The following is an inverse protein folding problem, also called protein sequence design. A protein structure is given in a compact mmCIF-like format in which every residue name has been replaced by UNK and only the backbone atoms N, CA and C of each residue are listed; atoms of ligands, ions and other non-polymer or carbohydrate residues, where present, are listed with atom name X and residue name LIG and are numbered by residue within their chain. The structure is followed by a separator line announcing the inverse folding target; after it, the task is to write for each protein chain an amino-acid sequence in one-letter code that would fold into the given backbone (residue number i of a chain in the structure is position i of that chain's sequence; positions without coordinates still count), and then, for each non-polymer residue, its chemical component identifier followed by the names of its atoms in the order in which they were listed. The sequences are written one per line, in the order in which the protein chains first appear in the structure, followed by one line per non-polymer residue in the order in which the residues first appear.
data_IF_904398853262
#
_entry.id   IF_904398853262
#
_cell.length_a   1.000
_cell.length_b   1.000
_cell.length_c   1.000
_cell.angle_alpha   90.00
_cell.angle_beta   90.00
_cell.angle_gamma   90.00
#
_symmetry.space_group_name_H-M   'P 1'
#
loop_
_entity.id
_entity.type
_entity.pdbx_description
1 polymer ?
#
# COMPACT_ATOMS: atom_id res chain seq x y z
N UNK A 1 -21.75 -3.18 -9.07
CA UNK A 1 -22.06 -3.88 -7.46
C UNK A 1 -22.28 -2.61 -7.40
N UNK A 2 -23.59 -1.91 -6.21
CA UNK A 2 -23.57 -1.43 -5.47
C UNK A 2 -22.72 -1.02 -4.23
N UNK A 3 -22.09 0.44 -4.10
CA UNK A 3 -20.90 0.16 -3.16
C UNK A 3 -20.59 1.79 -2.42
N UNK A 4 -20.09 2.11 -1.36
CA UNK A 4 -19.72 3.34 -0.94
C UNK A 4 -18.24 3.22 -0.84
N UNK A 5 -17.59 4.49 -1.66
CA UNK A 5 -15.89 4.36 -1.84
C UNK A 5 -15.76 5.42 -1.02
N UNK A 6 -14.56 5.31 -0.08
CA UNK A 6 -13.91 6.08 1.18
C UNK A 6 -12.11 6.21 0.28
N UNK A 7 -11.54 7.51 0.79
CA UNK A 7 -9.97 7.22 0.76
C UNK A 7 -9.79 7.78 2.43
N UNK A 8 -8.54 6.80 2.88
CA UNK A 8 -7.99 8.06 3.81
C UNK A 8 -6.86 9.13 3.50
N UNK A 9 -7.34 9.78 4.10
CA UNK A 9 -6.55 10.93 4.07
C UNK A 9 -5.85 11.59 5.44
N UNK A 10 -4.62 11.14 5.06
CA UNK A 10 -3.34 10.88 6.29
C UNK A 10 -2.69 12.63 6.02
N UNK A 11 -3.17 13.27 5.15
CA UNK A 11 -3.04 14.81 5.02
C UNK A 11 -3.62 15.59 5.71
N UNK A 12 -4.31 15.22 6.85
CA UNK A 12 -5.31 15.68 7.67
C UNK A 12 -4.21 15.25 9.29
N UNK A 13 -4.58 16.10 10.29
CA UNK A 13 -4.85 15.79 11.84
C UNK A 13 -5.55 16.00 12.61
N UNK A 14 -6.67 14.48 12.79
CA UNK A 14 -5.80 13.78 12.78
C UNK A 14 -6.14 12.93 11.39
N UNK A 15 -5.45 11.91 10.90
CA UNK A 15 -6.07 11.04 10.12
C UNK A 15 -7.32 10.53 9.67
N UNK A 16 -8.10 10.60 8.85
CA UNK A 16 -9.32 10.24 8.84
C UNK A 16 -10.43 9.43 7.19
N UNK A 17 -10.93 9.02 7.62
CA UNK A 17 -11.70 8.37 6.43
C UNK A 17 -12.69 9.23 5.65
N UNK A 18 -12.18 9.98 4.65
CA UNK A 18 -12.90 10.74 3.82
C UNK A 18 -13.55 9.94 2.34
N UNK A 19 -15.12 10.26 2.61
CA UNK A 19 -16.00 9.72 1.08
C UNK A 19 -15.49 9.94 -0.33
N UNK A 20 -14.61 9.21 -0.96
CA UNK A 20 -14.70 9.07 -2.53
C UNK A 20 -15.45 9.02 -3.55
N UNK A 21 -16.70 8.59 -3.10
CA UNK A 21 -18.27 8.56 -4.07
C UNK A 21 -18.92 7.37 -3.79
N UNK A 22 -20.19 7.42 -3.41
CA UNK A 22 -21.23 6.16 -4.15
C UNK A 22 -21.80 6.01 -5.08
N UNK A 23 -21.88 4.85 -5.93
CA UNK A 23 -22.03 4.40 -6.89
C UNK A 23 -22.42 2.80 -7.58
N UNK A 24 -21.59 2.67 -8.76
CA UNK A 24 -21.67 1.10 -8.99
C UNK A 24 -20.35 0.74 -9.45
N UNK A 25 -19.45 -0.21 -8.23
CA UNK A 25 -17.80 -0.46 -8.51
C UNK A 25 -18.30 -1.60 -9.76
N UNK A 26 -17.20 -2.33 -11.04
CA UNK A 26 -17.36 -2.77 -12.22
C UNK A 26 -15.83 -3.34 -11.73
N UNK A 27 -15.39 -4.87 -12.40
CA UNK A 27 -14.14 -5.11 -12.59
C UNK A 27 -14.30 -5.12 -14.06
N UNK A 28 -13.38 -4.96 -14.79
CA UNK A 28 -13.54 -4.64 -16.18
C UNK A 28 -12.06 -5.72 -16.64
N UNK A 29 -11.99 -6.33 -17.46
CA UNK A 29 -10.94 -7.24 -18.66
C UNK A 29 -10.65 -6.54 -20.02
N UNK A 30 -9.39 -6.09 -19.86
CA UNK A 30 -9.51 -5.62 -21.46
C UNK A 30 -9.51 -6.97 -22.71
N UNK A 31 -9.97 -7.02 -23.39
CA UNK A 31 -10.40 -8.42 -24.24
C UNK A 31 -8.85 -8.86 -24.62
N UNK A 32 -7.84 -7.29 -25.56
CA UNK A 32 -6.66 -8.21 -26.20
C UNK A 32 -5.13 -8.35 -25.45
N UNK A 33 -5.42 -7.27 -24.29
CA UNK A 33 -4.41 -7.31 -23.42
C UNK A 33 -4.81 -7.77 -21.70
N UNK A 34 -5.56 -8.77 -21.71
CA UNK A 34 -5.37 -9.55 -20.51
C UNK A 34 -5.78 -8.70 -19.51
N UNK A 35 -5.65 -8.01 -19.35
CA UNK A 35 -5.33 -6.60 -18.06
C UNK A 35 -6.47 -5.99 -17.51
N UNK A 36 -7.06 -6.20 -16.13
CA UNK A 36 -8.03 -5.96 -15.49
C UNK A 36 -7.85 -4.87 -14.60
N UNK A 37 -8.53 -4.09 -14.75
CA UNK A 37 -9.29 -2.78 -13.73
C UNK A 37 -10.41 -2.88 -12.84
N UNK A 38 -10.28 -2.43 -11.97
CA UNK A 38 -11.45 -1.65 -10.86
C UNK A 38 -12.24 -0.07 -11.44
N UNK A 39 -12.62 0.41 -11.89
CA UNK A 39 -13.99 1.13 -12.47
C UNK A 39 -14.98 1.57 -11.43
N UNK A 40 -14.65 2.62 -11.06
CA UNK A 40 -15.74 3.09 -10.21
C UNK A 40 -16.11 4.77 -10.16
N UNK A 41 -17.49 4.81 -10.48
CA UNK A 41 -18.00 6.07 -10.88
C UNK A 41 -19.58 6.74 -10.11
N UNK A 42 -19.20 8.01 -9.89
CA UNK A 42 -20.45 8.51 -8.71
C UNK A 42 -21.88 8.78 -9.37
N UNK A 43 -23.21 8.12 -8.88
CA UNK A 43 -24.18 8.62 -9.16
C UNK A 43 -24.22 10.39 -9.37
N UNK A 44 -25.56 10.49 -10.62
CA UNK A 44 -26.02 11.66 -11.30
C UNK A 44 -25.03 12.19 -11.90
N UNK A 45 -23.63 12.33 -11.72
CA UNK A 45 -22.76 13.49 -12.36
C UNK A 45 -21.62 12.23 -13.12
N UNK A 46 -21.90 11.10 -12.88
CA UNK A 46 -21.33 9.99 -13.61
C UNK A 46 -19.67 9.87 -13.76
N UNK A 47 -18.99 11.06 -12.64
CA UNK A 47 -17.43 11.21 -12.45
C UNK A 47 -16.77 10.02 -11.75
N UNK A 48 -15.86 10.18 -12.56
CA UNK A 48 -14.77 8.88 -11.62
C UNK A 48 -14.48 8.75 -10.11
N UNK A 49 -14.86 7.93 -9.59
CA UNK A 49 -14.21 8.02 -7.87
C UNK A 49 -12.93 6.94 -7.63
N UNK A 50 -12.86 5.73 -8.61
CA UNK A 50 -11.60 4.80 -8.63
C UNK A 50 -11.54 4.41 -10.02
N UNK A 51 -10.35 4.56 -10.56
CA UNK A 51 -10.31 3.64 -11.81
C UNK A 51 -8.23 3.14 -11.44
N UNK A 52 -8.04 2.35 -11.82
CA UNK A 52 -7.07 1.35 -11.33
C UNK A 52 -6.55 0.04 -11.64
N UNK A 53 -5.46 -0.11 -12.19
CA UNK A 53 -5.23 -1.84 -12.49
C UNK A 53 -5.49 -2.44 -11.48
N UNK A 54 -5.92 -3.83 -11.89
CA UNK A 54 -5.55 -5.32 -10.04
C UNK A 54 -4.00 -5.46 -10.38
N UNK A 55 -3.24 -5.29 -9.60
CA UNK A 55 -2.17 -6.06 -9.42
C UNK A 55 -2.10 -7.29 -8.79
N UNK A 56 -0.75 -8.26 -8.89
CA UNK A 56 -0.96 -9.45 -8.29
C UNK A 56 0.28 -9.07 -6.90
N UNK A 57 -0.01 -8.15 -6.42
CA UNK A 57 0.58 -7.39 -5.11
C UNK A 57 -0.98 -7.22 -4.40
N UNK A 58 -1.40 -6.90 -5.03
CA UNK A 58 -2.76 -5.57 -4.40
C UNK A 58 -4.00 -7.02 -3.39
N UNK A 59 -3.91 -6.41 -2.38
CA UNK A 59 -4.63 -7.40 -0.99
C UNK A 59 -5.86 -6.69 -0.43
N UNK A 60 -7.49 -7.15 -0.32
CA UNK A 60 -8.61 -6.53 0.45
C UNK A 60 -8.20 -7.29 1.46
N UNK A 61 -8.19 -6.46 2.85
CA UNK A 61 -7.79 -6.69 4.09
C UNK A 61 -9.39 -6.37 4.88
N UNK A 62 -9.58 -6.76 5.61
CA UNK A 62 -11.38 -6.78 5.92
C UNK A 62 -10.80 -5.14 6.91
N UNK A 63 -11.88 -4.33 7.16
CA UNK A 63 -12.24 -2.99 7.45
C UNK A 63 -12.55 -3.34 9.30
N UNK A 64 -11.28 -3.30 10.16
CA UNK A 64 -11.64 -3.29 11.94
C UNK A 64 -13.24 -2.48 12.21
N UNK A 65 -14.04 -3.39 12.71
CA UNK A 65 -15.20 -2.31 13.05
C UNK A 65 -16.31 -3.12 11.50
N UNK A 66 -15.85 -3.54 10.60
CA UNK A 66 -17.15 -3.98 9.37
C UNK A 66 -17.09 -5.61 9.10
N UNK A 67 -17.69 -6.33 8.93
CA UNK A 67 -18.78 -7.50 8.36
C UNK A 67 -18.40 -6.94 6.55
N UNK A 68 -18.52 -5.98 6.20
CA UNK A 68 -19.15 -5.68 5.02
C UNK A 68 -18.07 -4.55 4.45
N UNK A 69 -17.03 -4.18 4.59
CA UNK A 69 -15.99 -3.36 4.24
C UNK A 69 -14.55 -3.91 3.76
N UNK A 70 -13.84 -3.53 2.79
CA UNK A 70 -12.31 -3.76 2.46
C UNK A 70 -11.81 -2.88 2.49
N UNK A 71 -10.45 -2.67 2.90
CA UNK A 71 -9.34 -1.82 2.39
C UNK A 71 -8.03 -2.45 1.98
N UNK A 72 -7.44 -1.57 0.54
CA UNK A 72 -6.65 -1.94 0.11
C UNK A 72 -5.80 -0.56 -0.39
N UNK A 73 -4.82 -0.92 -0.46
CA UNK A 73 -3.31 0.13 -0.94
C UNK A 73 -3.35 0.32 -2.72
N UNK A 74 -3.46 1.07 -3.42
CA UNK A 74 -3.06 1.07 -4.60
C UNK A 74 -2.32 2.36 -4.97
N UNK A 75 -0.86 2.21 -6.16
CA UNK A 75 0.11 3.03 -6.10
C UNK A 75 -0.58 4.19 -7.52
N UNK A 76 -1.38 3.47 -8.26
CA UNK A 76 -1.58 4.62 -9.34
C UNK A 76 -3.44 4.40 -9.76
N UNK A 77 -4.39 5.10 -8.85
CA UNK A 77 -5.31 5.54 -9.18
C UNK A 77 -5.26 6.71 -9.81
N UNK A 78 -6.50 6.48 -10.97
CA UNK A 78 -6.41 7.54 -12.02
C UNK A 78 -7.99 7.98 -12.30
N UNK A 79 -8.40 8.20 -10.76
CA UNK A 79 -9.92 8.89 -10.38
C UNK A 79 -10.22 10.69 -11.05
N UNK A 80 -8.62 11.26 -10.77
CA UNK A 80 -8.52 12.51 -10.79
C UNK A 80 -7.64 13.10 -12.08
N UNK A 81 -7.77 12.04 -13.46
CA UNK A 81 -7.00 12.22 -14.17
C UNK A 81 -5.28 12.31 -14.18
N UNK A 82 -5.06 12.18 -13.21
CA UNK A 82 -3.60 12.16 -13.12
C UNK A 82 -3.04 10.70 -11.79
N UNK A 83 -2.35 10.30 -11.84
CA UNK A 83 -2.03 9.02 -11.29
C UNK A 83 -1.29 8.98 -9.46
N UNK A 84 -2.22 8.77 -8.83
CA UNK A 84 -1.78 8.95 -7.49
C UNK A 84 -1.60 7.65 -6.71
N UNK A 85 -0.99 7.78 -5.33
CA UNK A 85 -1.28 6.36 -4.66
C UNK A 85 -2.12 6.99 -3.82
N UNK A 86 -2.91 6.10 -3.31
CA UNK A 86 -3.95 6.05 -2.74
C UNK A 86 -4.48 5.26 -1.57
N UNK A 87 -4.66 4.91 -0.68
CA UNK A 87 -5.58 3.98 0.87
C UNK A 87 -6.55 3.92 0.44
N UNK A 88 -7.12 3.19 -0.39
CA UNK A 88 -8.41 2.57 -0.42
C UNK A 88 -9.78 2.14 0.60
N UNK A 89 -10.73 2.43 0.84
CA UNK A 89 -11.87 1.32 1.61
C UNK A 89 -13.03 1.59 0.95
N UNK A 90 -13.41 0.54 0.69
CA UNK A 90 -15.08 0.33 0.04
C UNK A 90 -16.01 -0.41 0.99
N UNK A 91 -17.13 -0.04 1.58
CA UNK A 91 -18.42 -0.54 1.95
C UNK A 91 -19.98 -0.84 0.77
N UNK A 92 -19.83 -2.38 1.06
CA UNK A 92 -21.17 -2.37 0.69
C UNK A 92 -22.49 -2.44 1.39
N UNK A 93 -23.79 -2.83 1.22
CA UNK A 93 -24.97 -2.78 1.46
C UNK A 93 -24.52 -4.15 2.87
N UNK A 94 -24.74 -5.10 2.16
CA UNK A 94 -24.60 -6.24 3.15
C UNK A 94 -22.93 -7.32 2.85
N UNK A 95 -22.71 -8.16 4.13
CA UNK A 95 -21.98 -8.83 3.91
C UNK A 95 -21.55 -9.92 2.73
N UNK A 96 -22.27 -10.38 2.54
CA UNK A 96 -22.69 -11.51 1.19
C UNK A 96 -22.45 -10.42 -0.10
N UNK A 97 -22.51 -9.36 -0.14
CA UNK A 97 -21.83 -8.28 -1.72
C UNK A 97 -20.50 -8.06 -1.24
N UNK A 98 -20.13 -7.32 0.00
CA UNK A 98 -18.53 -7.95 0.51
C UNK A 98 -17.88 -8.97 0.05
N UNK A 99 -18.29 -10.10 0.55
CA UNK A 99 -17.34 -11.36 -0.02
C UNK A 99 -17.70 -11.38 -1.47
N UNK A 100 -18.48 -11.43 -2.07
CA UNK A 100 -19.34 -11.58 -3.52
C UNK A 100 -17.98 -11.08 -4.40
N UNK A 101 -17.71 -9.58 -4.34
CA UNK A 101 -16.73 -9.10 -4.03
C UNK A 101 -15.21 -9.22 -3.96
N UNK A 102 -14.85 -9.57 -3.28
CA UNK A 102 -13.78 -9.92 -2.62
C UNK A 102 -13.24 -11.08 -3.24
N UNK A 103 -14.07 -12.32 -3.57
CA UNK A 103 -14.08 -13.66 -4.29
C UNK A 103 -13.85 -13.32 -5.66
N UNK A 104 -14.79 -12.61 -6.10
CA UNK A 104 -14.65 -11.79 -7.70
C UNK A 104 -13.12 -11.12 -7.71
N UNK A 105 -12.57 -10.31 -6.73
CA UNK A 105 -11.30 -9.44 -6.33
C UNK A 105 -10.11 -10.50 -6.93
N UNK A 106 -9.80 -11.87 -6.43
CA UNK A 106 -9.02 -12.12 -6.04
C UNK A 106 -8.85 -13.35 -7.07
N UNK A 107 -10.61 -13.63 -7.55
CA UNK A 107 -10.19 -14.25 -8.65
C UNK A 107 -9.41 -13.85 -9.70
N UNK A 108 -9.82 -12.04 -10.27
CA UNK A 108 -9.23 -11.38 -11.02
C UNK A 108 -7.61 -11.13 -10.63
N UNK A 109 -7.23 -11.28 -9.71
CA UNK A 109 -5.70 -11.23 -8.92
C UNK A 109 -4.98 -12.17 -9.81
N UNK A 110 -5.45 -13.47 -9.30
CA UNK A 110 -4.77 -14.12 -9.75
C UNK A 110 -4.88 -14.78 -11.30
N UNK A 111 -6.28 -14.52 -12.22
CA UNK A 111 -6.04 -14.04 -13.76
C UNK A 111 -4.90 -13.25 -14.14
N UNK A 112 -4.75 -11.77 -13.46
CA UNK A 112 -3.79 -10.99 -14.12
C UNK A 112 -2.41 -11.54 -13.65
N UNK A 113 -1.92 -12.38 -12.55
CA UNK A 113 -0.45 -12.89 -12.11
C UNK A 113 -0.13 -14.18 -13.06
N UNK A 114 -1.29 -15.06 -13.59
CA UNK A 114 -1.01 -16.33 -14.49
C UNK A 114 -0.79 -15.45 -15.69
N UNK A 115 -1.41 -14.50 -15.52
CA UNK A 115 -1.03 -13.82 -17.32
C UNK A 115 0.07 -13.33 -16.89
N UNK A 116 0.65 -12.33 -15.97
CA UNK A 116 2.60 -11.67 -15.83
C UNK A 116 3.21 -13.10 -15.86
N UNK A 117 2.88 -14.68 -15.31
CA UNK A 117 3.86 -15.51 -15.14
C UNK A 117 3.99 -16.33 -16.70
N UNK A 118 2.84 -16.23 -17.38
CA UNK A 118 2.56 -16.93 -18.70
C UNK A 118 3.55 -15.82 -19.58
N UNK A 119 3.38 -14.94 -19.61
CA UNK A 119 4.13 -13.77 -20.87
C UNK A 119 5.45 -13.73 -19.92
N UNK A 120 6.56 -14.08 -20.03
CA UNK A 120 7.65 -14.97 -20.31
C UNK A 120 8.66 -13.59 -20.28
N UNK A 121 8.19 -12.25 -19.93
CA UNK A 121 8.75 -10.75 -20.58
C UNK A 121 10.39 -11.02 -19.44
N UNK A 122 11.04 -11.54 -20.11
CA UNK A 122 12.70 -11.54 -19.08
C UNK A 122 13.57 -10.20 -19.04
N UNK A 123 12.92 -9.28 -19.59
CA UNK A 123 13.38 -8.10 -19.66
C UNK A 123 13.86 -7.19 -18.67
N UNK A 124 12.37 -6.82 -17.90
CA UNK A 124 12.58 -6.16 -16.86
C UNK A 124 12.90 -6.48 -15.79
N UNK A 125 13.93 -7.93 -15.45
CA UNK A 125 14.25 -8.07 -14.30
C UNK A 125 15.71 -8.02 -14.53
N UNK A 126 16.61 -7.99 -15.40
CA UNK A 126 17.81 -7.46 -15.40
C UNK A 126 18.12 -6.03 -15.65
N UNK A 127 17.21 -5.34 -16.06
CA UNK A 127 17.05 -4.06 -16.45
C UNK A 127 17.10 -3.47 -14.36
N UNK A 128 16.78 -4.07 -13.69
CA UNK A 128 16.78 -3.51 -12.46
C UNK A 128 17.75 -4.14 -11.84
N UNK A 129 18.31 -5.25 -12.32
CA UNK A 129 20.25 -5.81 -11.53
C UNK A 129 21.06 -4.44 -12.22
N UNK A 130 21.11 -4.42 -13.46
CA UNK A 130 22.71 -3.52 -13.93
C UNK A 130 22.08 -2.04 -12.95
N UNK A 131 21.15 -1.84 -13.35
CA UNK A 131 21.03 -0.33 -12.66
C UNK A 131 21.39 -0.84 -11.15
N UNK A 132 21.38 -1.58 -10.42
CA UNK A 132 21.67 -1.62 -9.17
C UNK A 132 23.49 -1.61 -8.81
N UNK A 133 23.73 -2.41 -10.17
CA UNK A 133 25.76 -2.79 -9.75
C UNK A 133 26.18 -0.85 -10.60
N UNK A 134 25.87 -0.42 -11.38
CA UNK A 134 25.87 1.03 -11.51
C UNK A 134 26.58 1.89 -10.55
N UNK A 135 25.69 1.38 -9.32
CA UNK A 135 25.55 2.37 -7.96
C UNK A 135 26.35 1.97 -7.01
N UNK A 136 27.45 0.69 -7.50
CA UNK A 136 28.27 0.31 -6.19
C UNK A 136 29.42 0.53 -6.26
N UNK A 137 30.12 1.00 -6.96
CA UNK A 137 31.47 1.27 -7.45
C UNK A 137 31.96 2.86 -7.23
N UNK A 138 31.92 3.51 -6.08
CA UNK A 138 33.20 4.69 -5.95
C UNK A 138 34.22 4.72 -4.47
N UNK A 139 34.29 3.81 -3.97
CA UNK A 139 34.88 4.02 -2.68
C UNK A 139 36.47 3.53 -3.42
N UNK A 140 37.25 5.38 -2.96
CA UNK A 140 38.74 5.20 -3.76
C UNK A 140 39.66 5.65 -2.23
N UNK A 141 40.36 4.53 -2.01
CA UNK A 141 41.20 4.96 -0.67
C UNK A 141 42.11 5.67 -1.04
N UNK A 142 43.13 5.74 0.06
CA UNK A 142 44.40 6.38 0.28
C UNK A 142 44.21 7.70 1.48
N UNK A 143 44.72 7.07 2.76
CA UNK A 143 45.98 7.18 3.61
C UNK A 143 46.75 8.33 3.41
N UNK A 144 47.11 8.62 4.85
CA UNK A 144 46.90 8.26 6.29
C UNK A 144 47.77 8.88 7.05
N UNK A 145 47.91 8.21 8.43
CA UNK A 145 48.22 8.67 9.39
C UNK A 145 48.74 10.38 10.20
N UNK A 146 48.61 10.28 11.92
CA UNK A 146 49.61 10.60 13.00
C UNK A 146 48.32 10.67 14.28
N UNK A 147 49.10 9.86 15.22
CA UNK A 147 49.34 9.94 16.46
C UNK A 147 48.60 11.00 17.23
N UNK A 148 48.21 11.04 18.71
CA UNK A 148 48.27 9.44 19.71
C UNK A 148 46.80 9.90 20.38
N UNK A 149 46.11 9.16 21.84
CA UNK A 149 47.17 8.44 22.49
C UNK A 149 45.77 8.26 23.69
N UNK A 150 46.62 7.26 25.24
CA UNK A 150 46.28 7.25 26.12
C UNK A 150 44.72 7.94 26.30
N UNK A 151 43.95 7.73 27.36
CA UNK A 151 44.29 6.73 28.65
C UNK A 151 42.39 6.89 28.57
N UNK A 152 41.50 5.91 29.78
CA UNK A 152 42.39 4.59 30.17
C UNK A 152 41.13 3.85 30.76
N UNK A 153 40.99 2.71 31.76
CA UNK A 153 39.69 2.11 32.39
C UNK A 153 39.13 3.14 33.76
N UNK A 154 38.37 2.63 34.82
CA UNK A 154 37.40 1.67 34.79
C UNK A 154 35.72 1.90 35.28
N UNK A 155 35.20 0.90 35.77
CA UNK A 155 34.25 0.60 36.59
C UNK A 155 33.93 1.82 37.73
N UNK A 156 32.25 1.80 38.00
CA UNK A 156 31.66 0.87 38.85
C UNK A 156 29.80 0.63 39.13
N UNK A 157 29.85 -0.13 39.78
CA UNK A 157 27.89 -0.25 40.33
C UNK A 157 27.37 1.04 41.14
N UNK A 158 26.37 0.79 41.29
CA UNK A 158 25.69 1.09 42.61
C UNK A 158 25.51 2.61 43.12
N UNK A 159 24.58 3.19 43.96
CA UNK A 159 23.58 2.42 45.05
C UNK A 159 21.82 2.97 45.54
N UNK A 160 21.41 2.73 45.98
CA UNK A 160 20.41 2.94 45.98
C UNK A 160 19.85 4.10 47.49
N UNK A 161 18.94 4.89 47.50
CA UNK A 161 18.48 5.06 48.47
C UNK A 161 17.18 6.03 48.13
N UNK A 162 15.91 5.34 48.09
CA UNK A 162 14.90 5.70 48.84
C UNK A 162 15.18 6.44 49.71
N UNK A 163 14.05 7.59 50.10
CA UNK A 163 12.80 7.50 51.58
C UNK A 163 11.82 8.70 51.41
N UNK A 164 10.35 8.64 51.83
CA UNK A 164 9.79 7.28 52.17
C UNK A 164 8.38 8.22 52.24
N UNK A 165 7.13 7.45 52.37
CA UNK A 165 5.98 7.67 52.82
C UNK A 165 5.78 8.82 53.77
N UNK A 166 4.74 9.54 54.19
CA UNK A 166 3.20 9.06 54.44
C UNK A 166 2.20 10.04 54.55
N UNK A 167 1.14 9.48 54.92
CA UNK A 167 0.15 9.88 55.09
C UNK A 167 -0.92 10.73 54.64
N UNK A 168 -2.20 10.38 55.01
CA UNK A 168 -3.44 11.18 54.87
C UNK A 168 -4.38 11.33 53.17
#
# INVERSE_FOLDING_TARGET
MRAKLYRFASENDPPEWKERGTGDVKLLKHKEKGTIRLLMRRDRTLKICANHQISPLMELKPNSGSDRAWVWNTLADYADECPKPELLAIRFLNAENAQKFKVKFDECKEEVKKQVEGSGNTDSANKVAEKLEELSVKDKASEGKKEEDKKETEKNEDEKKEVKADKN
#
